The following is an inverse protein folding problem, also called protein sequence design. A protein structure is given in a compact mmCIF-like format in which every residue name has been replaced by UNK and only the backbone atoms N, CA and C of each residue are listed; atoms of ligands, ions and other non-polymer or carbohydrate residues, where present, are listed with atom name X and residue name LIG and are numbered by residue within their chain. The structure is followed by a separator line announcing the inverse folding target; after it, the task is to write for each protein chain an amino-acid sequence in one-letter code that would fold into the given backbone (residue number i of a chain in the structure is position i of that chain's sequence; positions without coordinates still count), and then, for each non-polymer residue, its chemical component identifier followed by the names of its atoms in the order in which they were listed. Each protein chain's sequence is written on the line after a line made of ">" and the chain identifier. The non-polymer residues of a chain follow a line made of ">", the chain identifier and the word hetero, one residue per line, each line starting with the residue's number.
data_IF_372879338478
#
_entry.id   IF_372879338478
#
_cell.length_a   1.000
_cell.length_b   1.000
_cell.length_c   1.000
_cell.angle_alpha   90.00
_cell.angle_beta   90.00
_cell.angle_gamma   90.00
#
_symmetry.space_group_name_H-M   'P 1'
#
loop_
_entity.id
_entity.type
_entity.pdbx_description
1 polymer ?
2 non-polymer ?
3 non-polymer ?
4 non-polymer ?
5 water ?
#
# COMPACT_ATOMS: atom_id res chain seq x y z
N UNK A 3 36.61 7.35 1.01
CA UNK A 3 36.37 6.72 -0.32
C UNK A 3 35.22 5.73 -0.26
N UNK A 4 34.39 5.72 -1.31
CA UNK A 4 33.29 4.77 -1.46
C UNK A 4 32.34 4.78 -0.24
N UNK A 5 31.94 5.98 0.15
CA UNK A 5 30.98 6.18 1.23
C UNK A 5 29.59 5.74 0.79
N UNK A 6 28.71 5.34 1.74
CA UNK A 6 27.35 4.98 1.36
C UNK A 6 26.64 6.15 0.71
N UNK A 7 26.04 5.91 -0.46
CA UNK A 7 25.36 6.94 -1.21
C UNK A 7 23.86 6.93 -0.93
N UNK A 8 23.31 8.09 -0.59
CA UNK A 8 21.88 8.24 -0.31
C UNK A 8 21.07 8.21 -1.61
N UNK A 9 20.93 7.01 -2.16
CA UNK A 9 20.26 6.79 -3.43
C UNK A 9 19.48 5.48 -3.40
N UNK A 10 18.60 5.30 -4.38
CA UNK A 10 18.07 3.99 -4.69
C UNK A 10 18.71 3.53 -6.00
N UNK A 11 19.12 2.27 -6.04
CA UNK A 11 19.84 1.75 -7.18
C UNK A 11 19.58 0.25 -7.35
N UNK A 12 20.43 -0.40 -8.14
CA UNK A 12 20.30 -1.83 -8.44
C UNK A 12 21.65 -2.48 -8.66
N UNK A 13 21.73 -3.78 -8.37
CA UNK A 13 22.96 -4.55 -8.56
C UNK A 13 23.14 -4.94 -10.03
N UNK A 14 22.02 -5.09 -10.73
CA UNK A 14 22.00 -5.42 -12.16
C UNK A 14 20.75 -4.83 -12.83
N UNK A 15 20.39 -5.34 -14.00
CA UNK A 15 19.20 -4.88 -14.71
C UNK A 15 17.90 -5.48 -14.17
N UNK A 16 18.01 -6.41 -13.23
CA UNK A 16 16.85 -7.10 -12.68
C UNK A 16 16.22 -6.30 -11.54
N UNK A 17 15.62 -5.17 -11.91
CA UNK A 17 14.98 -4.26 -10.96
C UNK A 17 13.68 -3.69 -11.50
N UNK A 18 12.80 -3.26 -10.59
CA UNK A 18 11.54 -2.65 -10.97
C UNK A 18 11.12 -1.56 -9.98
N UNK A 19 10.60 -0.46 -10.53
CA UNK A 19 10.14 0.66 -9.72
C UNK A 19 8.62 0.83 -9.79
N UNK A 20 8.00 0.92 -8.61
CA UNK A 20 6.59 1.27 -8.50
C UNK A 20 6.49 2.71 -8.00
N UNK A 21 5.71 3.53 -8.71
CA UNK A 21 5.61 4.94 -8.37
C UNK A 21 4.30 5.63 -8.70
N UNK A 22 4.36 6.95 -8.77
CA UNK A 22 3.22 7.80 -9.08
C UNK A 22 3.57 8.80 -10.19
N UNK A 23 2.99 10.01 -10.12
CA UNK A 23 3.26 11.07 -11.11
C UNK A 23 4.73 11.38 -11.27
N UNK A 24 5.47 11.30 -10.15
CA UNK A 24 6.89 11.61 -10.13
C UNK A 24 7.75 10.59 -10.88
N UNK A 25 7.11 9.51 -11.34
CA UNK A 25 7.76 8.49 -12.16
C UNK A 25 6.91 8.12 -13.39
N UNK A 26 5.83 8.87 -13.61
CA UNK A 26 4.90 8.60 -14.71
C UNK A 26 5.25 9.44 -15.95
N UNK A 27 5.80 8.77 -16.97
CA UNK A 27 6.23 9.43 -18.20
C UNK A 27 5.11 9.61 -19.22
N UNK A 28 4.00 8.90 -19.03
CA UNK A 28 2.88 8.94 -19.98
C UNK A 28 1.93 10.13 -19.76
N UNK A 29 2.15 10.86 -18.67
CA UNK A 29 1.36 12.06 -18.34
C UNK A 29 1.47 13.12 -19.43
N UNK A 30 0.35 13.79 -19.71
CA UNK A 30 0.28 14.82 -20.76
C UNK A 30 -0.12 16.18 -20.20
N UNK A 31 0.39 17.24 -20.82
CA UNK A 31 0.03 18.62 -20.48
C UNK A 31 0.16 19.55 -21.68
N UNK A 32 -0.80 20.46 -21.82
CA UNK A 32 -0.81 21.44 -22.90
C UNK A 32 -0.54 22.85 -22.36
N UNK A 33 0.75 23.16 -22.19
CA UNK A 33 1.19 24.46 -21.66
C UNK A 33 2.63 24.80 -22.02
N UNK A 34 3.14 25.91 -21.48
CA UNK A 34 4.51 26.35 -21.72
C UNK A 34 5.52 25.77 -20.73
N UNK A 35 5.25 24.56 -20.26
CA UNK A 35 6.11 23.86 -19.32
C UNK A 35 7.27 23.17 -20.04
N UNK A 36 8.41 23.01 -19.35
CA UNK A 36 9.49 22.16 -19.87
C UNK A 36 9.05 20.70 -19.96
N UNK A 37 9.58 19.99 -20.95
CA UNK A 37 9.21 18.59 -21.17
C UNK A 37 9.46 17.73 -19.93
N UNK A 38 8.44 16.96 -19.55
CA UNK A 38 8.51 15.99 -18.44
C UNK A 38 8.93 16.60 -17.10
N UNK A 39 8.51 17.84 -16.86
CA UNK A 39 8.97 18.59 -15.68
C UNK A 39 8.34 18.16 -14.35
N UNK A 40 7.32 17.31 -14.43
CA UNK A 40 6.65 16.77 -13.24
C UNK A 40 7.43 15.60 -12.63
N UNK A 41 8.40 15.08 -13.39
CA UNK A 41 9.16 13.89 -12.99
C UNK A 41 10.24 14.17 -11.96
N UNK A 42 10.41 13.22 -11.04
CA UNK A 42 11.62 13.10 -10.24
C UNK A 42 12.52 12.08 -10.90
N UNK A 43 11.89 11.15 -11.62
CA UNK A 43 12.58 10.14 -12.40
C UNK A 43 13.29 10.79 -13.58
N UNK A 44 14.50 10.32 -13.88
CA UNK A 44 15.25 10.79 -15.03
C UNK A 44 14.56 10.35 -16.32
N UNK A 45 14.40 11.29 -17.28
CA UNK A 45 13.74 11.03 -18.57
C UNK A 45 14.34 9.89 -19.38
N UNK A 46 15.61 9.56 -19.11
CA UNK A 46 16.31 8.49 -19.82
C UNK A 46 15.80 7.10 -19.43
N UNK A 47 15.11 7.02 -18.30
CA UNK A 47 14.55 5.76 -17.81
C UNK A 47 13.09 5.55 -18.21
N UNK A 48 12.52 6.52 -18.95
CA UNK A 48 11.12 6.42 -19.39
C UNK A 48 10.86 5.25 -20.32
N UNK A 49 11.84 4.90 -21.15
CA UNK A 49 11.74 3.78 -22.08
C UNK A 49 12.43 2.51 -21.58
N UNK A 50 12.66 2.43 -20.27
CA UNK A 50 13.39 1.31 -19.67
C UNK A 50 12.55 0.04 -19.55
N UNK A 51 11.24 0.21 -19.48
CA UNK A 51 10.31 -0.92 -19.31
C UNK A 51 10.41 -1.55 -17.93
N UNK A 52 10.81 -0.75 -16.94
CA UNK A 52 10.99 -1.25 -15.57
C UNK A 52 10.26 -0.40 -14.53
N UNK A 53 9.20 0.29 -14.98
CA UNK A 53 8.46 1.20 -14.12
C UNK A 53 6.95 0.99 -14.25
N UNK A 54 6.29 0.91 -13.10
CA UNK A 54 4.83 0.92 -13.05
C UNK A 54 4.41 2.13 -12.23
N UNK A 55 4.03 3.19 -12.92
CA UNK A 55 3.69 4.46 -12.28
C UNK A 55 2.50 5.14 -12.93
N UNK A 56 1.66 5.75 -12.11
CA UNK A 56 0.48 6.46 -12.58
C UNK A 56 0.31 7.78 -11.83
N UNK A 57 0.09 8.85 -12.58
CA UNK A 57 -0.13 10.18 -12.01
C UNK A 57 -1.39 10.20 -11.14
N UNK A 58 -1.19 10.55 -9.87
CA UNK A 58 -2.29 10.73 -8.92
C UNK A 58 -2.73 9.46 -8.18
N UNK A 59 -1.93 8.41 -8.27
CA UNK A 59 -2.28 7.13 -7.65
C UNK A 59 -1.18 6.56 -6.75
N UNK A 60 -1.50 5.46 -6.07
CA UNK A 60 -0.54 4.73 -5.23
C UNK A 60 -0.98 3.28 -5.11
N UNK A 61 -0.14 2.43 -4.54
CA UNK A 61 -0.48 1.02 -4.30
C UNK A 61 -1.66 0.88 -3.35
N UNK A 62 -1.63 1.62 -2.23
CA UNK A 62 -2.69 1.60 -1.24
C UNK A 62 -4.01 2.08 -1.83
N UNK A 63 -3.94 3.18 -2.60
CA UNK A 63 -5.09 3.78 -3.26
C UNK A 63 -5.78 2.82 -4.22
N UNK A 64 -4.99 2.17 -5.08
CA UNK A 64 -5.54 1.22 -6.07
C UNK A 64 -6.04 -0.06 -5.42
N UNK A 65 -5.42 -0.45 -4.31
CA UNK A 65 -5.80 -1.66 -3.57
C UNK A 65 -7.16 -1.53 -2.88
N UNK A 66 -7.49 -0.30 -2.45
CA UNK A 66 -8.69 -0.06 -1.65
C UNK A 66 -9.84 0.65 -2.37
N UNK A 67 -9.52 1.47 -3.37
CA UNK A 67 -10.51 2.40 -3.93
C UNK A 67 -10.84 2.19 -5.41
N UNK A 68 -11.89 2.87 -5.86
CA UNK A 68 -12.34 2.80 -7.26
C UNK A 68 -11.41 3.56 -8.20
N UNK A 69 -10.64 4.50 -7.67
CA UNK A 69 -9.58 5.16 -8.44
C UNK A 69 -8.42 4.17 -8.59
N UNK A 70 -8.54 3.30 -9.59
CA UNK A 70 -7.70 2.11 -9.72
C UNK A 70 -6.74 2.19 -10.90
N UNK A 71 -5.48 1.87 -10.62
CA UNK A 71 -4.48 1.63 -11.66
C UNK A 71 -3.95 0.22 -11.48
N UNK A 72 -3.84 -0.51 -12.59
CA UNK A 72 -3.35 -1.89 -12.55
C UNK A 72 -1.84 -1.97 -12.45
N UNK A 73 -1.32 -1.65 -11.25
CA UNK A 73 0.10 -1.75 -10.95
C UNK A 73 0.58 -3.17 -11.17
N UNK A 74 1.63 -3.33 -11.98
CA UNK A 74 2.24 -4.62 -12.25
C UNK A 74 3.71 -4.49 -12.63
N UNK A 75 4.52 -5.41 -12.13
CA UNK A 75 5.95 -5.42 -12.41
C UNK A 75 6.68 -6.59 -11.79
N UNK A 76 7.85 -6.89 -12.34
CA UNK A 76 8.69 -7.97 -11.84
C UNK A 76 10.15 -7.52 -11.76
N UNK A 77 10.79 -7.86 -10.64
CA UNK A 77 12.21 -7.57 -10.45
C UNK A 77 12.77 -8.23 -9.20
N UNK A 78 14.07 -8.53 -9.23
CA UNK A 78 14.78 -9.02 -8.04
C UNK A 78 14.92 -7.92 -7.01
N UNK A 79 15.40 -6.76 -7.44
CA UNK A 79 15.50 -5.59 -6.57
C UNK A 79 14.31 -4.67 -6.82
N UNK A 80 13.34 -4.71 -5.92
CA UNK A 80 12.13 -3.92 -6.05
C UNK A 80 12.30 -2.59 -5.34
N UNK A 81 11.93 -1.51 -6.02
CA UNK A 81 11.98 -0.16 -5.47
C UNK A 81 10.57 0.46 -5.45
N UNK A 82 10.25 1.16 -4.36
CA UNK A 82 8.97 1.87 -4.23
C UNK A 82 9.20 3.36 -4.06
N UNK A 83 8.54 4.16 -4.89
CA UNK A 83 8.48 5.61 -4.70
C UNK A 83 7.05 6.10 -4.90
N UNK A 84 6.19 5.74 -3.95
CA UNK A 84 4.80 6.17 -3.94
C UNK A 84 4.23 6.09 -2.52
N UNK A 85 2.99 6.55 -2.35
CA UNK A 85 2.32 6.53 -1.06
C UNK A 85 1.66 7.85 -0.70
N UNK A 86 2.13 8.93 -1.30
CA UNK A 86 1.64 10.29 -1.01
C UNK A 86 0.19 10.52 -1.44
N UNK A 87 -0.27 9.75 -2.41
CA UNK A 87 -1.64 9.89 -2.93
C UNK A 87 -2.74 9.26 -2.05
N UNK A 88 -2.33 8.80 -0.87
CA UNK A 88 -3.25 8.58 0.25
C UNK A 88 -2.55 9.02 1.54
N UNK A 89 -2.88 10.24 1.96
CA UNK A 89 -2.20 10.90 3.08
C UNK A 89 -3.24 11.64 3.94
N UNK A 90 -2.80 12.19 5.09
CA UNK A 90 -3.74 12.95 5.95
C UNK A 90 -4.35 14.16 5.26
N UNK A 91 -3.68 14.67 4.23
CA UNK A 91 -4.19 15.77 3.40
C UNK A 91 -5.54 15.42 2.77
N UNK A 92 -5.67 14.18 2.27
CA UNK A 92 -6.92 13.68 1.71
C UNK A 92 -7.98 13.56 2.80
N UNK A 93 -7.54 13.23 4.01
CA UNK A 93 -8.39 13.14 5.19
C UNK A 93 -9.56 12.18 5.05
N UNK A 94 -9.31 11.03 4.43
CA UNK A 94 -10.37 10.07 4.20
C UNK A 94 -10.88 9.43 5.48
N UNK A 95 -12.21 9.31 5.54
CA UNK A 95 -12.90 8.57 6.60
C UNK A 95 -14.07 7.85 5.93
N UNK A 96 -14.34 6.62 6.34
CA UNK A 96 -15.49 5.86 5.81
C UNK A 96 -16.81 6.54 6.17
N UNK A 97 -16.85 7.15 7.34
CA UNK A 97 -18.05 7.78 7.88
C UNK A 97 -17.78 9.24 8.25
N UNK A 98 -18.84 10.06 8.26
CA UNK A 98 -18.76 11.49 8.55
C UNK A 98 -17.98 11.81 9.82
N UNK A 99 -18.19 11.03 10.87
CA UNK A 99 -17.48 11.19 12.14
C UNK A 99 -16.47 10.07 12.40
N UNK A 100 -15.81 9.63 11.33
CA UNK A 100 -14.79 8.60 11.44
C UNK A 100 -13.46 9.10 11.99
N UNK A 101 -12.38 8.47 11.58
CA UNK A 101 -11.05 8.80 12.07
C UNK A 101 -9.99 8.51 11.01
N UNK A 102 -9.20 9.54 10.69
CA UNK A 102 -8.12 9.40 9.72
C UNK A 102 -6.91 8.63 10.26
N UNK A 103 -6.75 8.66 11.59
CA UNK A 103 -5.63 7.99 12.26
C UNK A 103 -5.72 6.47 12.09
N UNK A 104 -6.95 5.95 12.12
CA UNK A 104 -7.22 4.56 11.81
C UNK A 104 -6.75 4.23 10.39
N UNK A 105 -7.06 5.11 9.45
CA UNK A 105 -6.68 4.92 8.04
C UNK A 105 -5.17 5.07 7.78
N UNK A 106 -4.50 5.83 8.63
CA UNK A 106 -3.04 5.89 8.60
C UNK A 106 -2.46 4.60 9.17
N UNK A 107 -3.11 4.07 10.21
CA UNK A 107 -2.78 2.75 10.76
C UNK A 107 -2.91 1.66 9.72
N UNK A 108 -3.99 1.71 8.95
CA UNK A 108 -4.21 0.82 7.80
C UNK A 108 -3.12 0.95 6.74
N UNK A 109 -2.69 2.19 6.49
CA UNK A 109 -1.64 2.47 5.50
C UNK A 109 -0.32 1.82 5.92
N UNK A 110 0.03 1.96 7.19
CA UNK A 110 1.26 1.38 7.75
C UNK A 110 1.26 -0.14 7.69
N UNK A 111 0.13 -0.76 7.99
CA UNK A 111 0.01 -2.22 7.99
C UNK A 111 0.01 -2.80 6.59
N UNK A 112 -0.63 -2.11 5.65
CA UNK A 112 -0.65 -2.55 4.25
C UNK A 112 0.76 -2.56 3.65
N UNK A 113 1.47 -1.43 3.77
CA UNK A 113 2.80 -1.32 3.20
C UNK A 113 3.82 -2.24 3.89
N UNK A 114 3.67 -2.42 5.20
CA UNK A 114 4.53 -3.36 5.94
C UNK A 114 4.44 -4.76 5.35
N UNK A 115 3.21 -5.21 5.12
CA UNK A 115 2.95 -6.50 4.51
C UNK A 115 3.50 -6.56 3.09
N UNK A 116 3.25 -5.51 2.30
CA UNK A 116 3.68 -5.47 0.91
C UNK A 116 5.20 -5.48 0.79
N UNK A 117 5.89 -4.67 1.59
CA UNK A 117 7.34 -4.59 1.56
C UNK A 117 7.98 -5.90 1.95
N UNK A 118 7.48 -6.52 3.01
CA UNK A 118 8.03 -7.78 3.52
C UNK A 118 7.91 -8.91 2.50
N UNK A 119 6.77 -8.98 1.83
CA UNK A 119 6.51 -10.00 0.82
C UNK A 119 7.28 -9.75 -0.48
N UNK A 120 7.42 -8.48 -0.86
CA UNK A 120 8.17 -8.13 -2.08
C UNK A 120 9.68 -8.28 -1.90
N UNK A 121 10.10 -8.62 -0.68
CA UNK A 121 11.48 -9.02 -0.42
C UNK A 121 11.67 -10.52 -0.68
N UNK A 122 10.55 -11.24 -0.76
CA UNK A 122 10.56 -12.69 -0.98
C UNK A 122 10.04 -13.07 -2.37
N UNK A 123 9.47 -12.09 -3.08
CA UNK A 123 8.82 -12.35 -4.37
C UNK A 123 9.25 -11.39 -5.46
N UNK A 124 9.33 -11.91 -6.68
CA UNK A 124 9.73 -11.12 -7.85
C UNK A 124 8.59 -10.27 -8.40
N UNK A 125 7.41 -10.87 -8.53
CA UNK A 125 6.30 -10.26 -9.27
C UNK A 125 5.17 -9.74 -8.40
N UNK A 126 4.66 -8.56 -8.78
CA UNK A 126 3.54 -7.92 -8.12
C UNK A 126 2.50 -7.53 -9.16
N UNK A 127 1.23 -7.81 -8.85
CA UNK A 127 0.10 -7.32 -9.65
C UNK A 127 -1.17 -7.26 -8.79
N UNK A 128 -2.21 -6.62 -9.31
CA UNK A 128 -3.49 -6.55 -8.61
C UNK A 128 -4.56 -7.29 -9.40
N UNK A 129 -5.13 -8.33 -8.79
CA UNK A 129 -6.15 -9.16 -9.44
C UNK A 129 -7.53 -8.96 -8.81
N UNK A 130 -8.58 -9.18 -9.61
CA UNK A 130 -9.96 -9.12 -9.13
C UNK A 130 -10.33 -10.40 -8.40
N UNK A 131 -11.01 -10.27 -7.27
CA UNK A 131 -11.50 -11.41 -6.50
C UNK A 131 -13.03 -11.49 -6.58
N UNK A 132 -13.53 -12.60 -7.10
CA UNK A 132 -14.97 -12.83 -7.21
C UNK A 132 -15.51 -13.62 -6.02
N UNK A 133 -16.83 -13.56 -5.81
CA UNK A 133 -17.47 -14.22 -4.67
C UNK A 133 -18.80 -14.89 -5.03
N UNK A 134 -19.13 -15.97 -4.31
CA UNK A 134 -20.41 -16.63 -4.44
C UNK A 134 -21.30 -16.33 -3.24
N UNK A 135 -22.45 -15.75 -3.50
CA UNK A 135 -23.39 -15.35 -2.44
C UNK A 135 -24.78 -15.94 -2.68
N UNK A 136 -25.26 -16.70 -1.68
CA UNK A 136 -26.52 -17.42 -1.80
C UNK A 136 -27.76 -16.59 -1.61
N UNK A 137 -27.61 -15.37 -1.11
CA UNK A 137 -28.73 -14.47 -0.87
C UNK A 137 -29.05 -13.61 -2.08
N UNK A 138 -29.94 -12.64 -1.87
CA UNK A 138 -30.36 -11.73 -2.93
C UNK A 138 -29.72 -10.36 -2.82
N UNK A 139 -29.23 -10.03 -1.62
CA UNK A 139 -28.63 -8.72 -1.34
C UNK A 139 -27.35 -8.50 -2.15
N UNK A 140 -27.17 -7.28 -2.63
CA UNK A 140 -26.04 -6.93 -3.50
C UNK A 140 -25.12 -5.89 -2.85
N UNK A 141 -23.89 -5.73 -3.38
CA UNK A 141 -22.87 -4.86 -2.77
C UNK A 141 -23.36 -3.46 -2.40
N UNK A 142 -22.92 -2.98 -1.24
CA UNK A 142 -23.21 -1.60 -0.79
C UNK A 142 -21.94 -0.82 -0.52
N UNK A 143 -21.87 0.38 -1.11
CA UNK A 143 -20.70 1.25 -0.98
C UNK A 143 -20.80 2.10 0.29
N UNK A 144 -20.57 1.46 1.44
CA UNK A 144 -20.72 2.12 2.74
C UNK A 144 -19.56 3.07 3.07
N UNK A 145 -18.34 2.64 2.78
CA UNK A 145 -17.15 3.41 3.10
C UNK A 145 -16.77 4.33 1.95
N UNK A 146 -17.07 5.62 2.11
CA UNK A 146 -16.76 6.64 1.09
C UNK A 146 -16.94 8.07 1.63
N UNK A 147 -16.30 9.02 0.95
CA UNK A 147 -16.61 10.44 1.11
C UNK A 147 -16.86 11.07 -0.27
N UNK A 148 -16.70 12.39 -0.37
CA UNK A 148 -16.93 13.08 -1.65
C UNK A 148 -15.76 13.05 -2.64
N UNK A 149 -14.64 12.46 -2.23
CA UNK A 149 -13.46 12.35 -3.08
C UNK A 149 -13.15 10.90 -3.45
N UNK A 150 -13.24 10.01 -2.46
CA UNK A 150 -12.89 8.60 -2.64
C UNK A 150 -14.07 7.68 -2.33
N UNK A 151 -14.14 6.58 -3.08
CA UNK A 151 -15.10 5.53 -2.85
C UNK A 151 -14.34 4.21 -2.67
N UNK A 152 -14.44 3.63 -1.49
CA UNK A 152 -13.81 2.34 -1.21
C UNK A 152 -14.61 1.20 -1.83
N UNK A 153 -13.90 0.26 -2.47
CA UNK A 153 -14.50 -0.93 -3.06
C UNK A 153 -13.81 -2.23 -2.66
N UNK A 154 -12.83 -2.11 -1.75
CA UNK A 154 -12.11 -3.27 -1.21
C UNK A 154 -11.78 -3.04 0.25
N UNK A 155 -12.33 -3.85 1.16
CA UNK A 155 -13.19 -4.97 0.82
C UNK A 155 -14.61 -4.55 0.39
N UNK A 156 -15.28 -5.44 -0.35
CA UNK A 156 -16.68 -5.25 -0.71
C UNK A 156 -17.55 -5.52 0.50
N UNK A 157 -18.64 -4.76 0.62
CA UNK A 157 -19.62 -4.95 1.69
C UNK A 157 -20.95 -5.41 1.09
N UNK A 158 -21.53 -6.47 1.67
CA UNK A 158 -22.82 -6.99 1.22
C UNK A 158 -23.96 -6.43 2.07
N UNK A 159 -25.00 -5.93 1.40
CA UNK A 159 -26.17 -5.36 2.07
C UNK A 159 -26.92 -6.39 2.92
N UNK A 160 -27.70 -5.89 3.88
CA UNK A 160 -28.61 -6.71 4.67
C UNK A 160 -29.71 -7.27 3.78
N UNK A 161 -30.09 -8.52 4.01
CA UNK A 161 -31.24 -9.14 3.32
C UNK A 161 -32.54 -8.43 3.70
N UNK A 162 -33.50 -8.45 2.78
CA UNK A 162 -34.80 -7.80 2.98
C UNK A 162 -35.61 -8.41 4.13
N UNK A 163 -35.38 -9.70 4.38
CA UNK A 163 -36.14 -10.45 5.39
C UNK A 163 -35.74 -10.11 6.83
N UNK A 164 -34.49 -9.68 7.02
CA UNK A 164 -33.98 -9.34 8.35
C UNK A 164 -34.35 -7.92 8.77
N UNK A 165 -34.98 -7.81 9.94
CA UNK A 165 -35.39 -6.52 10.50
C UNK A 165 -34.21 -5.76 11.11
N UNK A 166 -33.23 -6.51 11.63
CA UNK A 166 -32.07 -5.91 12.27
C UNK A 166 -30.74 -6.47 11.74
N UNK A 167 -29.64 -6.00 12.32
CA UNK A 167 -28.30 -6.44 11.90
C UNK A 167 -27.68 -7.47 12.86
N UNK A 168 -28.53 -8.13 13.64
CA UNK A 168 -28.10 -9.25 14.49
C UNK A 168 -28.24 -10.58 13.75
N UNK A 169 -27.63 -10.66 12.57
CA UNK A 169 -27.71 -11.87 11.74
C UNK A 169 -26.32 -12.44 11.46
N UNK A 170 -26.29 -13.71 11.05
CA UNK A 170 -25.06 -14.36 10.60
C UNK A 170 -25.10 -14.47 9.07
N UNK A 171 -24.05 -13.98 8.44
CA UNK A 171 -23.93 -14.00 6.98
C UNK A 171 -22.58 -14.56 6.56
N UNK A 172 -22.54 -15.19 5.38
CA UNK A 172 -21.32 -15.79 4.86
C UNK A 172 -21.29 -15.84 3.34
N UNK A 173 -20.07 -15.87 2.78
CA UNK A 173 -19.88 -16.02 1.33
C UNK A 173 -18.57 -16.74 1.03
N UNK A 174 -18.51 -17.41 -0.12
CA UNK A 174 -17.29 -18.08 -0.56
C UNK A 174 -16.50 -17.23 -1.55
N UNK A 175 -15.17 -17.33 -1.46
CA UNK A 175 -14.29 -16.76 -2.47
C UNK A 175 -13.06 -17.62 -2.71
N UNK A 176 -12.71 -17.77 -3.99
CA UNK A 176 -11.54 -18.52 -4.41
C UNK A 176 -10.38 -17.57 -4.68
N UNK A 177 -9.18 -17.96 -4.24
CA UNK A 177 -7.94 -17.26 -4.59
C UNK A 177 -7.10 -18.17 -5.47
N UNK A 178 -6.89 -17.75 -6.71
CA UNK A 178 -6.28 -18.61 -7.73
C UNK A 178 -5.35 -17.81 -8.65
N UNK A 179 -4.22 -18.43 -9.01
CA UNK A 179 -3.30 -17.85 -9.98
C UNK A 179 -2.04 -17.22 -9.41
N UNK A 180 -1.95 -17.17 -8.08
CA UNK A 180 -0.80 -16.57 -7.41
C UNK A 180 -0.26 -17.48 -6.29
N UNK A 181 1.03 -17.33 -5.99
CA UNK A 181 1.68 -18.10 -4.92
C UNK A 181 1.21 -17.66 -3.53
N UNK A 182 1.04 -16.35 -3.36
CA UNK A 182 0.47 -15.77 -2.14
C UNK A 182 -0.39 -14.57 -2.49
N UNK A 183 -1.35 -14.25 -1.62
CA UNK A 183 -2.28 -13.15 -1.82
C UNK A 183 -2.29 -12.25 -0.61
N UNK A 184 -2.22 -10.94 -0.83
CA UNK A 184 -2.48 -9.99 0.25
C UNK A 184 -3.92 -9.51 0.12
N UNK A 185 -4.73 -9.82 1.12
CA UNK A 185 -6.14 -9.40 1.16
C UNK A 185 -6.43 -8.62 2.45
N UNK A 186 -7.38 -7.66 2.39
CA UNK A 186 -7.74 -6.94 3.61
C UNK A 186 -8.81 -7.67 4.43
N UNK A 187 -8.56 -7.84 5.72
CA UNK A 187 -9.57 -8.28 6.67
C UNK A 187 -9.90 -7.09 7.55
N UNK A 188 -11.11 -6.56 7.41
CA UNK A 188 -11.47 -5.30 8.04
C UNK A 188 -12.69 -5.42 8.93
N UNK A 189 -12.83 -4.46 9.84
CA UNK A 189 -13.96 -4.42 10.77
C UNK A 189 -14.24 -2.97 11.22
N UNK A 190 -15.51 -2.68 11.48
CA UNK A 190 -15.89 -1.44 12.13
C UNK A 190 -15.79 -1.65 13.63
N UNK A 191 -14.66 -1.27 14.21
CA UNK A 191 -14.43 -1.48 15.64
C UNK A 191 -15.07 -0.37 16.49
N UNK A 192 -16.27 -0.66 16.98
CA UNK A 192 -17.03 0.30 17.78
C UNK A 192 -18.52 -0.01 17.70
N UNK A 193 -19.34 1.03 17.79
CA UNK A 193 -20.78 0.87 17.71
C UNK A 193 -21.31 1.31 16.34
N UNK A 194 -21.63 0.33 15.50
CA UNK A 194 -22.18 0.60 14.18
C UNK A 194 -23.69 0.80 14.23
N UNK A 195 -24.21 1.58 13.27
CA UNK A 195 -25.63 1.84 13.17
C UNK A 195 -26.20 1.35 11.84
N UNK A 196 -27.42 0.83 11.90
CA UNK A 196 -28.12 0.35 10.72
C UNK A 196 -28.66 1.49 9.88
N UNK A 197 -29.96 1.77 10.04
CA UNK A 197 -30.59 2.86 9.30
C UNK A 197 -30.76 4.11 10.17
N UNK A 198 -30.64 5.27 9.54
CA UNK A 198 -30.72 6.58 10.23
C UNK A 198 -32.00 6.78 11.04
N UNK A 199 -32.99 5.90 10.84
CA UNK A 199 -34.28 5.98 11.51
C UNK A 199 -34.39 5.07 12.75
N UNK A 200 -33.34 4.29 13.01
CA UNK A 200 -33.29 3.40 14.17
C UNK A 200 -33.16 4.18 15.48
N UNK A 201 -33.73 3.66 16.59
CA UNK A 201 -33.59 4.32 17.89
C UNK A 201 -32.15 4.49 18.38
N UNK A 202 -31.94 5.39 19.34
CA UNK A 202 -30.61 5.73 19.82
C UNK A 202 -29.93 4.65 20.68
N UNK A 203 -30.70 3.63 21.07
CA UNK A 203 -30.19 2.55 21.91
C UNK A 203 -29.62 1.36 21.13
N UNK A 204 -30.13 1.14 19.92
CA UNK A 204 -29.74 -0.03 19.12
C UNK A 204 -28.49 0.20 18.27
N UNK A 205 -27.38 -0.41 18.70
CA UNK A 205 -26.13 -0.38 17.96
C UNK A 205 -25.66 -1.81 17.68
N UNK A 206 -24.74 -1.95 16.72
CA UNK A 206 -24.23 -3.26 16.32
C UNK A 206 -22.72 -3.33 16.41
N UNK A 207 -22.22 -4.46 16.87
CA UNK A 207 -20.78 -4.66 17.07
C UNK A 207 -20.20 -5.56 15.99
N UNK A 208 -19.62 -4.91 14.97
CA UNK A 208 -19.16 -5.56 13.75
C UNK A 208 -18.19 -6.71 14.02
N UNK A 209 -18.40 -7.82 13.32
CA UNK A 209 -17.56 -9.00 13.42
C UNK A 209 -17.31 -9.57 12.04
N UNK A 210 -16.05 -9.89 11.75
CA UNK A 210 -15.69 -10.45 10.44
C UNK A 210 -14.54 -11.45 10.57
N UNK A 211 -14.65 -12.56 9.85
CA UNK A 211 -13.56 -13.54 9.79
C UNK A 211 -13.41 -14.15 8.39
N UNK A 212 -12.18 -14.54 8.06
CA UNK A 212 -11.91 -15.35 6.87
C UNK A 212 -11.53 -16.76 7.28
N UNK A 213 -12.05 -17.74 6.55
CA UNK A 213 -11.89 -19.16 6.89
C UNK A 213 -11.40 -19.98 5.71
N UNK A 214 -10.29 -20.70 5.91
CA UNK A 214 -9.78 -21.62 4.90
C UNK A 214 -10.52 -22.95 5.01
N UNK A 215 -11.27 -23.31 3.97
CA UNK A 215 -12.10 -24.51 3.95
C UNK A 215 -11.27 -25.80 4.03
N UNK A 216 -10.06 -25.77 3.46
CA UNK A 216 -9.18 -26.93 3.44
C UNK A 216 -8.47 -27.12 4.78
N UNK A 217 -7.71 -26.11 5.20
CA UNK A 217 -6.85 -26.23 6.40
C UNK A 217 -7.60 -26.06 7.72
N UNK A 218 -8.74 -25.36 7.68
CA UNK A 218 -9.51 -25.10 8.88
C UNK A 218 -9.06 -23.90 9.69
N UNK A 219 -8.03 -23.21 9.19
CA UNK A 219 -7.53 -21.98 9.83
C UNK A 219 -8.53 -20.85 9.61
N UNK A 220 -8.78 -20.08 10.66
CA UNK A 220 -9.52 -18.83 10.51
C UNK A 220 -8.92 -17.65 11.28
N UNK A 221 -8.95 -16.49 10.62
CA UNK A 221 -8.45 -15.23 11.18
C UNK A 221 -9.65 -14.29 11.27
N UNK A 222 -9.85 -13.69 12.44
CA UNK A 222 -11.02 -12.84 12.64
C UNK A 222 -10.85 -11.58 13.46
N UNK A 223 -11.80 -10.67 13.30
CA UNK A 223 -11.86 -9.41 14.05
C UNK A 223 -13.24 -9.19 14.67
N UNK A 224 -13.26 -8.98 15.98
CA UNK A 224 -14.47 -8.58 16.70
C UNK A 224 -14.40 -7.14 17.17
N UNK A 225 -15.56 -6.49 17.30
CA UNK A 225 -15.63 -5.12 17.78
C UNK A 225 -15.44 -5.06 19.30
N UNK A 226 -14.59 -4.15 19.75
CA UNK A 226 -14.30 -3.99 21.18
C UNK A 226 -14.36 -2.53 21.63
N UNK A 227 -14.16 -1.61 20.70
CA UNK A 227 -14.07 -0.18 21.02
C UNK A 227 -15.41 0.46 21.37
N UNK A 228 -15.33 1.67 21.92
CA UNK A 228 -16.50 2.39 22.42
C UNK A 228 -16.95 3.49 21.47
N UNK A 229 -16.12 3.78 20.46
CA UNK A 229 -16.38 4.87 19.51
C UNK A 229 -17.60 4.60 18.61
N UNK A 230 -18.21 5.67 18.10
CA UNK A 230 -19.44 5.54 17.32
C UNK A 230 -19.57 6.45 16.11
N UNK A 231 -20.81 6.72 15.71
CA UNK A 231 -21.12 7.43 14.47
C UNK A 231 -21.60 8.87 14.68
N UNK A 232 -22.03 9.18 15.90
CA UNK A 232 -22.60 10.49 16.20
C UNK A 232 -21.53 11.54 16.53
N UNK A 233 -21.95 12.80 16.62
CA UNK A 233 -21.06 13.89 17.01
C UNK A 233 -20.67 13.79 18.49
N UNK A 234 -21.63 13.40 19.33
CA UNK A 234 -21.41 13.22 20.77
C UNK A 234 -20.39 12.11 21.06
N UNK A 235 -20.45 11.03 20.27
CA UNK A 235 -19.50 9.92 20.37
C UNK A 235 -18.98 9.53 18.98
N UNK A 236 -17.85 10.12 18.54
CA UNK A 236 -17.29 9.87 17.23
C UNK A 236 -16.14 8.86 17.27
N UNK A 237 -15.52 8.62 16.12
CA UNK A 237 -14.30 7.82 16.04
C UNK A 237 -14.40 6.53 15.24
N UNK A 238 -15.62 6.00 15.08
CA UNK A 238 -15.81 4.73 14.38
C UNK A 238 -15.40 4.81 12.91
N UNK A 239 -14.47 3.95 12.52
CA UNK A 239 -14.04 3.84 11.14
C UNK A 239 -13.67 2.39 10.85
N UNK A 240 -13.04 2.14 9.70
CA UNK A 240 -12.71 0.77 9.29
C UNK A 240 -11.23 0.45 9.56
N UNK A 241 -10.99 -0.39 10.57
CA UNK A 241 -9.64 -0.91 10.86
C UNK A 241 -9.40 -2.18 10.05
N UNK A 242 -8.30 -2.21 9.31
CA UNK A 242 -7.94 -3.35 8.47
C UNK A 242 -6.60 -3.97 8.85
N UNK A 243 -6.55 -5.29 8.84
CA UNK A 243 -5.29 -6.04 8.79
C UNK A 243 -5.09 -6.56 7.38
N UNK A 244 -3.85 -6.89 7.04
CA UNK A 244 -3.51 -7.31 5.69
C UNK A 244 -2.84 -8.67 5.72
N UNK A 245 -3.61 -9.69 5.37
CA UNK A 245 -3.21 -11.08 5.55
C UNK A 245 -2.53 -11.64 4.31
N UNK A 246 -1.45 -12.38 4.53
CA UNK A 246 -0.79 -13.14 3.47
C UNK A 246 -1.39 -14.54 3.43
N UNK A 247 -2.09 -14.86 2.35
CA UNK A 247 -2.80 -16.13 2.23
C UNK A 247 -2.37 -16.96 1.03
N UNK A 248 -2.33 -18.27 1.24
CA UNK A 248 -2.08 -19.24 0.18
C UNK A 248 -3.31 -19.35 -0.74
N UNK A 249 -3.12 -19.86 -1.97
CA UNK A 249 -4.28 -20.14 -2.82
C UNK A 249 -5.18 -21.20 -2.22
N UNK A 250 -6.48 -21.09 -2.47
CA UNK A 250 -7.45 -22.05 -1.96
C UNK A 250 -8.87 -21.54 -1.95
N UNK A 251 -9.77 -22.33 -1.38
CA UNK A 251 -11.17 -21.97 -1.25
C UNK A 251 -11.43 -21.38 0.13
N UNK A 252 -11.77 -20.09 0.16
CA UNK A 252 -11.98 -19.39 1.42
C UNK A 252 -13.45 -19.05 1.70
N UNK A 253 -13.76 -18.90 2.98
CA UNK A 253 -15.09 -18.54 3.44
C UNK A 253 -15.00 -17.25 4.27
N UNK A 254 -15.83 -16.27 3.92
CA UNK A 254 -15.95 -15.05 4.70
C UNK A 254 -17.19 -15.13 5.59
N UNK A 255 -16.96 -15.18 6.90
CA UNK A 255 -18.05 -15.35 7.85
C UNK A 255 -18.21 -14.12 8.74
N UNK A 256 -19.39 -13.50 8.64
CA UNK A 256 -19.74 -12.32 9.45
C UNK A 256 -20.81 -12.70 10.47
N UNK A 257 -20.51 -12.51 11.74
CA UNK A 257 -21.42 -12.89 12.83
C UNK A 257 -22.38 -11.77 13.24
N UNK A 258 -22.07 -10.54 12.84
CA UNK A 258 -22.89 -9.36 13.14
C UNK A 258 -22.55 -8.21 12.17
N UNK A 259 -23.56 -7.42 11.83
CA UNK A 259 -23.45 -6.30 10.90
C UNK A 259 -23.22 -6.76 9.44
N UNK A 260 -22.57 -5.94 8.63
CA UNK A 260 -22.38 -6.23 7.20
C UNK A 260 -21.32 -7.28 6.94
N UNK A 261 -21.52 -8.08 5.91
CA UNK A 261 -20.54 -9.06 5.46
C UNK A 261 -19.53 -8.39 4.52
N UNK A 262 -18.25 -8.49 4.86
CA UNK A 262 -17.19 -7.92 4.04
C UNK A 262 -16.22 -8.99 3.53
N UNK A 263 -15.80 -8.82 2.28
CA UNK A 263 -14.93 -9.79 1.61
C UNK A 263 -14.05 -9.07 0.58
N UNK A 264 -12.87 -9.62 0.26
CA UNK A 264 -11.96 -8.98 -0.68
C UNK A 264 -12.49 -8.95 -2.11
N UNK A 265 -12.37 -7.79 -2.76
CA UNK A 265 -12.69 -7.65 -4.19
C UNK A 265 -11.41 -7.58 -5.00
N UNK A 266 -10.33 -7.17 -4.33
CA UNK A 266 -9.01 -7.06 -4.93
C UNK A 266 -7.93 -7.70 -4.04
N UNK A 267 -6.87 -8.19 -4.67
CA UNK A 267 -5.76 -8.80 -3.95
C UNK A 267 -4.44 -8.48 -4.62
N UNK A 268 -3.40 -8.31 -3.81
CA UNK A 268 -2.05 -8.20 -4.34
C UNK A 268 -1.57 -9.61 -4.69
N UNK A 269 -1.39 -9.83 -5.98
CA UNK A 269 -0.95 -11.12 -6.50
C UNK A 269 0.57 -11.24 -6.43
N UNK A 270 1.05 -12.18 -5.63
CA UNK A 270 2.49 -12.40 -5.45
C UNK A 270 2.92 -13.65 -6.21
N UNK A 271 3.86 -13.47 -7.13
CA UNK A 271 4.35 -14.55 -7.99
C UNK A 271 5.88 -14.60 -8.04
N UNK A 272 6.40 -15.78 -8.38
CA UNK A 272 7.83 -16.01 -8.60
C UNK A 272 8.69 -15.72 -7.36
N UNK A 273 8.79 -16.70 -6.45
CA UNK A 273 9.61 -16.54 -5.25
C UNK A 273 11.08 -16.29 -5.58
N UNK A 274 11.75 -15.51 -4.76
CA UNK A 274 13.15 -15.19 -4.96
C UNK A 274 13.92 -15.36 -3.65
N UNK A 275 15.25 -15.45 -3.76
CA UNK A 275 16.11 -15.43 -2.58
C UNK A 275 15.93 -14.06 -1.91
N UNK A 276 15.94 -14.05 -0.57
CA UNK A 276 15.65 -12.83 0.19
C UNK A 276 16.45 -11.62 -0.30
N UNK A 277 15.73 -10.61 -0.78
CA UNK A 277 16.33 -9.36 -1.23
C UNK A 277 15.45 -8.18 -0.81
N UNK A 278 15.91 -7.40 0.18
CA UNK A 278 15.12 -6.30 0.75
C UNK A 278 14.74 -5.25 -0.30
N UNK A 279 13.53 -4.73 -0.17
CA UNK A 279 13.05 -3.67 -1.06
C UNK A 279 13.65 -2.33 -0.66
N UNK A 280 13.67 -1.40 -1.60
CA UNK A 280 14.08 -0.02 -1.32
C UNK A 280 12.85 0.89 -1.40
N UNK A 281 12.68 1.73 -0.38
CA UNK A 281 11.51 2.60 -0.31
C UNK A 281 11.93 4.05 -0.16
N UNK A 282 11.48 4.89 -1.08
CA UNK A 282 11.76 6.33 -1.05
C UNK A 282 10.58 7.06 -0.41
N UNK A 283 10.88 7.89 0.58
CA UNK A 283 9.86 8.70 1.27
C UNK A 283 8.96 9.41 0.27
N UNK A 284 7.65 9.26 0.46
CA UNK A 284 6.66 9.85 -0.44
C UNK A 284 5.81 10.85 0.32
N UNK A 285 6.13 12.14 0.14
CA UNK A 285 5.51 13.21 0.91
C UNK A 285 5.22 14.44 0.05
N UNK A 286 4.35 15.31 0.55
CA UNK A 286 4.01 16.56 -0.12
C UNK A 286 5.03 17.64 0.21
N UNK A 287 5.02 18.72 -0.57
CA UNK A 287 5.54 20.01 -0.13
C UNK A 287 4.83 20.33 1.18
N UNK A 288 5.60 20.79 2.16
CA UNK A 288 5.11 20.92 3.55
C UNK A 288 3.88 21.83 3.77
N UNK A 289 3.40 22.45 2.69
CA UNK A 289 2.12 23.18 2.72
C UNK A 289 0.94 22.22 2.91
N UNK A 290 1.07 21.00 2.36
CA UNK A 290 0.10 19.93 2.59
C UNK A 290 0.62 18.97 3.67
N UNK A 291 -0.28 18.24 4.31
CA UNK A 291 0.10 17.33 5.39
C UNK A 291 0.45 15.93 4.89
N UNK A 292 1.63 15.46 5.27
CA UNK A 292 2.12 14.14 4.90
C UNK A 292 2.10 13.21 6.11
N UNK A 293 2.50 11.95 5.89
CA UNK A 293 2.63 10.97 6.97
C UNK A 293 3.92 10.16 6.80
N UNK A 294 4.40 9.57 7.88
CA UNK A 294 5.57 8.69 7.81
C UNK A 294 5.22 7.21 7.92
N UNK A 295 4.02 6.85 7.44
CA UNK A 295 3.53 5.46 7.53
C UNK A 295 4.39 4.47 6.76
N UNK A 296 4.85 4.85 5.57
CA UNK A 296 5.74 3.99 4.78
C UNK A 296 7.08 3.78 5.48
N UNK A 297 7.52 4.79 6.23
CA UNK A 297 8.73 4.69 7.06
C UNK A 297 8.52 3.73 8.24
N UNK A 298 7.34 3.80 8.85
CA UNK A 298 6.95 2.86 9.90
C UNK A 298 6.91 1.44 9.33
N UNK A 299 6.39 1.33 8.11
CA UNK A 299 6.28 0.06 7.39
C UNK A 299 7.63 -0.50 6.96
N UNK A 300 8.55 0.38 6.59
CA UNK A 300 9.86 -0.01 6.06
C UNK A 300 10.83 -0.33 7.21
N UNK A 301 10.96 -1.62 7.52
CA UNK A 301 11.79 -2.08 8.62
C UNK A 301 12.77 -3.15 8.17
N UNK A 302 13.86 -3.30 8.94
CA UNK A 302 14.77 -4.43 8.80
C UNK A 302 14.03 -5.72 9.16
N UNK A 303 14.35 -6.83 8.49
CA UNK A 303 15.43 -6.89 7.51
C UNK A 303 14.96 -6.75 6.06
N UNK A 304 13.65 -6.54 5.87
CA UNK A 304 13.03 -6.64 4.55
C UNK A 304 13.03 -5.34 3.72
N UNK A 305 13.44 -4.22 4.33
CA UNK A 305 13.28 -2.91 3.69
C UNK A 305 14.33 -1.88 4.08
N UNK A 306 14.83 -1.15 3.08
CA UNK A 306 15.71 0.00 3.29
C UNK A 306 14.98 1.30 2.93
N UNK A 307 14.97 2.24 3.87
CA UNK A 307 14.27 3.52 3.69
C UNK A 307 15.24 4.63 3.27
N UNK A 308 14.83 5.40 2.25
CA UNK A 308 15.64 6.51 1.75
C UNK A 308 14.86 7.81 1.78
N UNK A 309 15.48 8.85 2.31
CA UNK A 309 14.86 10.16 2.43
C UNK A 309 15.89 11.26 2.18
N UNK A 310 15.43 12.39 1.65
CA UNK A 310 16.28 13.57 1.54
C UNK A 310 16.24 14.33 2.86
N UNK A 311 17.00 15.42 2.93
CA UNK A 311 17.14 16.21 4.15
C UNK A 311 16.36 17.52 4.09
N UNK A 312 15.66 17.74 2.99
CA UNK A 312 14.96 18.99 2.73
C UNK A 312 13.46 18.82 2.57
N UNK A 313 12.74 19.94 2.55
CA UNK A 313 11.32 19.96 2.19
C UNK A 313 11.21 19.56 0.72
N UNK A 314 10.07 18.99 0.32
CA UNK A 314 9.85 18.69 -1.09
C UNK A 314 9.50 19.97 -1.83
N UNK A 315 10.39 20.38 -2.74
CA UNK A 315 10.29 21.68 -3.39
C UNK A 315 10.29 21.59 -4.92
N UNK A 316 9.09 21.53 -5.50
CA UNK A 316 8.92 21.43 -6.94
C UNK A 316 9.50 22.60 -7.73
N UNK A 317 10.14 22.28 -8.85
CA UNK A 317 10.85 23.27 -9.65
C UNK A 317 9.94 24.13 -10.54
N UNK A 318 9.34 23.51 -11.55
CA UNK A 318 8.56 24.25 -12.54
C UNK A 318 7.11 23.80 -12.70
N UNK A 319 6.85 22.51 -12.52
CA UNK A 319 5.49 21.96 -12.68
C UNK A 319 4.54 22.53 -11.62
N UNK A 320 4.76 22.13 -10.37
CA UNK A 320 4.12 22.74 -9.20
C UNK A 320 4.98 22.48 -7.97
N UNK A 321 4.49 22.87 -6.80
CA UNK A 321 5.23 22.70 -5.53
C UNK A 321 5.43 21.24 -5.14
N UNK A 322 4.61 20.34 -5.70
CA UNK A 322 4.61 18.93 -5.31
C UNK A 322 5.29 17.98 -6.32
N UNK A 323 5.81 18.52 -7.42
CA UNK A 323 6.43 17.69 -8.45
C UNK A 323 7.75 18.27 -8.97
N UNK A 324 8.80 17.46 -8.95
CA UNK A 324 10.10 17.83 -9.51
C UNK A 324 11.07 18.44 -8.51
N UNK A 325 11.43 17.65 -7.51
CA UNK A 325 12.37 18.10 -6.48
C UNK A 325 13.80 17.72 -6.84
N UNK A 326 14.71 18.67 -6.70
CA UNK A 326 16.12 18.48 -7.04
C UNK A 326 16.76 17.31 -6.28
N UNK A 327 16.55 17.26 -4.97
CA UNK A 327 17.19 16.25 -4.12
C UNK A 327 16.62 14.84 -4.31
N UNK A 328 15.31 14.75 -4.57
CA UNK A 328 14.69 13.48 -4.91
C UNK A 328 15.07 13.02 -6.31
N UNK A 329 15.31 13.97 -7.21
CA UNK A 329 15.84 13.66 -8.54
C UNK A 329 17.21 13.03 -8.44
N UNK A 330 18.07 13.61 -7.59
CA UNK A 330 19.41 13.07 -7.33
C UNK A 330 19.35 11.72 -6.60
N UNK A 331 18.38 11.59 -5.69
CA UNK A 331 18.18 10.33 -4.97
C UNK A 331 17.77 9.22 -5.94
N UNK A 332 16.87 9.53 -6.86
CA UNK A 332 16.43 8.58 -7.87
C UNK A 332 17.44 8.39 -9.02
N UNK A 333 18.40 9.29 -9.12
CA UNK A 333 19.40 9.25 -10.20
C UNK A 333 20.29 8.00 -10.13
N UNK A 334 20.31 7.36 -8.97
CA UNK A 334 21.05 6.12 -8.75
C UNK A 334 20.56 4.95 -9.60
N UNK A 335 19.34 5.06 -10.10
CA UNK A 335 18.75 4.02 -10.97
C UNK A 335 19.36 4.01 -12.37
N UNK A 336 20.09 5.06 -12.72
CA UNK A 336 20.71 5.18 -14.05
C UNK A 336 21.91 4.24 -14.23
N UNK A 337 22.38 3.66 -13.14
CA UNK A 337 23.57 2.81 -13.15
C UNK A 337 23.50 1.70 -12.10
N UNK A 338 24.39 0.72 -12.24
CA UNK A 338 24.56 -0.34 -11.26
C UNK A 338 25.44 0.09 -10.10
N UNK A 339 25.13 -0.42 -8.91
CA UNK A 339 26.00 -0.31 -7.76
C UNK A 339 26.46 -1.71 -7.37
N UNK A 340 27.55 -1.81 -6.61
CA UNK A 340 28.10 -3.09 -6.19
C UNK A 340 27.39 -3.65 -4.97
N UNK A 341 26.99 -2.76 -4.06
CA UNK A 341 26.40 -3.16 -2.79
C UNK A 341 25.28 -2.21 -2.36
N UNK A 342 24.15 -2.79 -1.96
CA UNK A 342 23.05 -2.02 -1.40
C UNK A 342 22.89 -2.43 0.07
N UNK A 343 23.06 -1.45 0.95
CA UNK A 343 23.04 -1.70 2.39
C UNK A 343 22.09 -0.75 3.10
N UNK A 344 22.01 -0.89 4.43
CA UNK A 344 21.16 -0.05 5.27
C UNK A 344 21.48 1.45 5.14
N UNK A 345 22.77 1.79 5.21
CA UNK A 345 23.21 3.20 5.17
C UNK A 345 23.00 3.83 3.79
N UNK A 346 23.05 3.00 2.75
CA UNK A 346 22.91 3.47 1.37
C UNK A 346 23.55 2.51 0.40
N UNK A 347 23.80 2.98 -0.82
CA UNK A 347 24.43 2.15 -1.84
C UNK A 347 25.93 2.44 -1.95
N UNK A 348 26.72 1.38 -1.92
CA UNK A 348 28.16 1.47 -2.14
C UNK A 348 28.44 1.21 -3.61
N UNK A 349 29.01 2.20 -4.29
CA UNK A 349 29.30 2.09 -5.72
C UNK A 349 30.31 0.98 -6.03
N UNK A 350 31.39 0.95 -5.24
CA UNK A 350 32.50 0.02 -5.48
C UNK A 350 32.49 -1.18 -4.53
N UNK A 351 33.08 -2.28 -4.97
CA UNK A 351 33.03 -3.55 -4.24
C UNK A 351 34.23 -3.84 -3.34
N UNK A 352 35.29 -3.05 -3.47
CA UNK A 352 36.55 -3.35 -2.78
C UNK A 352 36.70 -2.77 -1.37
N UNK A 353 36.92 -1.46 -1.28
CA UNK A 353 37.18 -0.81 0.01
C UNK A 353 36.24 0.36 0.27
N UNK A 354 36.05 0.69 1.54
CA UNK A 354 35.28 1.83 1.98
C UNK A 354 35.82 2.33 3.32
N UNK A 355 35.50 3.57 3.66
CA UNK A 355 35.81 4.10 5.00
C UNK A 355 34.71 3.72 6.00
N UNK A 356 33.60 3.21 5.48
CA UNK A 356 32.44 2.81 6.31
C UNK A 356 32.15 1.31 6.14
N UNK A 357 31.99 0.61 7.27
CA UNK A 357 31.55 -0.78 7.28
C UNK A 357 30.08 -0.90 6.87
N UNK A 358 29.79 -1.58 5.74
CA UNK A 358 28.40 -1.80 5.35
C UNK A 358 27.68 -2.69 6.35
N UNK A 359 26.43 -2.34 6.66
CA UNK A 359 25.58 -3.16 7.52
C UNK A 359 24.33 -3.60 6.74
N UNK A 360 24.00 -4.89 6.86
CA UNK A 360 22.92 -5.50 6.07
C UNK A 360 23.17 -5.30 4.58
N UNK A 361 24.40 -5.57 4.15
CA UNK A 361 24.80 -5.38 2.76
C UNK A 361 24.34 -6.49 1.84
N UNK A 362 23.95 -6.12 0.62
CA UNK A 362 23.54 -7.08 -0.40
C UNK A 362 24.26 -6.78 -1.73
N UNK A 363 24.81 -7.84 -2.33
CA UNK A 363 25.61 -7.71 -3.54
C UNK A 363 27.06 -8.04 -3.23
N UNK A 364 27.97 -7.31 -3.89
CA UNK A 364 29.41 -7.47 -3.65
C UNK A 364 29.91 -6.29 -2.83
N UNK A 365 29.99 -6.49 -1.52
CA UNK A 365 30.15 -5.38 -0.58
C UNK A 365 31.60 -5.14 -0.13
N UNK A 366 32.01 -3.86 -0.06
CA UNK A 366 33.39 -3.49 0.30
C UNK A 366 33.71 -3.70 1.77
N UNK A 367 35.00 -3.88 2.06
CA UNK A 367 35.51 -3.92 3.43
C UNK A 367 35.95 -2.52 3.86
N UNK A 368 35.90 -2.25 5.16
CA UNK A 368 36.41 -0.99 5.69
C UNK A 368 37.73 -1.16 6.42
N UNK A 369 38.31 -2.36 6.31
CA UNK A 369 39.63 -2.64 6.85
C UNK A 369 40.73 -1.92 6.07
N UNK A 370 41.93 -1.89 6.65
CA UNK A 370 43.11 -1.39 5.95
C UNK A 370 43.65 -2.44 4.98
N UNK A 371 43.90 -2.02 3.74
CA UNK A 371 44.32 -2.91 2.63
C UNK A 371 43.65 -4.29 2.63
#
# INVERSE_FOLDING_TARGET
>A
LAFNEPLNIVSHLNDDWFLFGDARSDCTYVENNGHPKLDWLDLDPKLCNSGRISAKSGNSLFRSFHFTDFYNYSGEGDQVIFYEGVNFSPSHGFKCLANGDNKIWMGNKARFYARLYEKMAQYRSLSIVTVSYAYGGNAKPTSICKDNKLTLNNPTFISKESNYADYYYVSEANFTLQGCDEFIVPLCVFNGHSRGSSSDPANTYYMDSQMYYNTVTGVFYGFNSTLDVGTTVQNPGLDLTCSYLALSPGNYKAVSLEFLLSLPSKAICLLKPKRFMPVQVVDSRWNSTRQSDNMTAVACQLPYCFFRNTSADYSGDTHDVHHGDLYFRQLLSGLLYNVSCIAQQGAFLYNNVSSIWPVYGYGHCPTAANIGYMAPICLYDSDPLVPR
#
